data_IF_605003898181
#
_entry.id   IF_605003898181
#
_cell.length_a   1.000
_cell.length_b   1.000
_cell.length_c   1.000
_cell.angle_alpha   90.00
_cell.angle_beta   90.00
_cell.angle_gamma   90.00
#
_symmetry.space_group_name_H-M   'P 1'
#
loop_
_entity.id
_entity.type
_entity.pdbx_description
1 polymer ?
#
# COMPACT_ATOMS: atom_id res chain seq x y z
N UNK A 1 -10.90 -20.08 -17.57
CA UNK A 1 -10.93 -19.45 -16.34
C UNK A 1 -10.22 -18.21 -16.49
N UNK A 2 -10.56 -16.79 -16.16
CA UNK A 2 -9.49 -15.73 -15.83
C UNK A 2 -9.11 -15.85 -14.40
N UNK A 3 -8.14 -14.88 -14.33
CA UNK A 3 -7.36 -14.89 -12.51
C UNK A 3 -8.82 -14.37 -12.12
N UNK A 4 -9.01 -13.61 -12.21
CA UNK A 4 -10.64 -12.83 -11.70
C UNK A 4 -11.57 -13.68 -11.23
N UNK A 5 -12.13 -14.79 -12.19
CA UNK A 5 -13.16 -15.56 -12.09
C UNK A 5 -12.39 -16.60 -11.33
N UNK A 6 -11.08 -17.16 -10.83
CA UNK A 6 -10.87 -17.86 -10.39
C UNK A 6 -10.86 -17.50 -8.96
N UNK A 7 -10.45 -16.14 -8.74
CA UNK A 7 -10.32 -15.94 -7.57
C UNK A 7 -12.01 -15.20 -6.88
N UNK A 8 -12.87 -14.98 -7.94
CA UNK A 8 -13.86 -14.98 -7.05
C UNK A 8 -14.91 -16.58 -7.02
N UNK A 9 -14.21 -17.58 -7.20
CA UNK A 9 -14.51 -18.63 -7.42
C UNK A 9 -14.11 -19.07 -5.64
N UNK A 10 -12.71 -19.00 -5.71
CA UNK A 10 -11.75 -19.45 -4.48
C UNK A 10 -12.46 -19.10 -2.86
N UNK A 11 -12.57 -16.90 -3.16
CA UNK A 11 -13.34 -16.52 -2.27
C UNK A 11 -14.80 -16.86 -1.92
N UNK A 12 -15.56 -17.39 -2.83
CA UNK A 12 -16.91 -18.37 -2.32
C UNK A 12 -16.99 -19.24 -1.92
N UNK A 13 -15.35 -20.57 -1.58
CA UNK A 13 -15.15 -21.50 -1.85
C UNK A 13 -15.88 -22.76 -2.68
N UNK A 14 -15.87 -21.88 -3.92
CA UNK A 14 -16.81 -22.78 -5.57
C UNK A 14 -14.67 -23.15 -6.08
N UNK A 15 -14.98 -24.53 -6.44
CA UNK A 15 -13.81 -24.90 -7.17
C UNK A 15 -13.16 -24.50 -8.64
N UNK A 16 -12.20 -23.67 -8.12
CA UNK A 16 -11.78 -23.27 -9.57
C UNK A 16 -11.11 -24.56 -10.39
N UNK A 17 -10.52 -24.03 -11.42
CA UNK A 17 -9.79 -24.88 -12.74
C UNK A 17 -8.37 -25.24 -12.07
N UNK A 18 -7.84 -24.44 -11.26
CA UNK A 18 -6.34 -24.27 -10.96
C UNK A 18 -6.43 -23.13 -9.10
N UNK A 19 -5.73 -23.75 -8.65
CA UNK A 19 -5.93 -22.86 -7.46
C UNK A 19 -4.62 -21.18 -7.81
N UNK A 20 -5.15 -20.24 -7.60
CA UNK A 20 -4.41 -19.04 -7.70
C UNK A 20 -3.00 -19.09 -6.98
N UNK A 21 -1.91 -18.57 -7.00
CA UNK A 21 -1.17 -17.52 -6.41
C UNK A 21 -1.15 -16.52 -6.18
N UNK A 22 -1.10 -16.63 -4.33
CA UNK A 22 -1.18 -15.28 -3.81
C UNK A 22 -0.04 -14.80 -2.94
N UNK A 23 0.32 -13.37 -3.04
CA UNK A 23 1.94 -12.99 -2.26
C UNK A 23 1.53 -11.27 -2.72
N UNK A 24 2.53 -11.11 -1.50
CA UNK A 24 2.59 -9.47 -1.35
C UNK A 24 4.36 -9.34 -1.60
N UNK A 25 4.23 -8.61 -2.89
CA UNK A 25 5.53 -8.33 -3.53
C UNK A 25 6.13 -6.91 -3.14
N UNK A 26 6.80 -6.64 -1.92
CA UNK A 26 7.67 -5.42 -2.00
C UNK A 26 9.26 -5.64 -1.98
N UNK A 27 9.61 -6.25 -3.47
CA UNK A 27 10.96 -6.03 -3.74
C UNK A 27 11.65 -5.48 -4.77
N UNK A 28 12.63 -5.09 -4.17
CA UNK A 28 13.29 -4.09 -5.42
C UNK A 28 13.99 -4.80 -6.66
N UNK A 29 14.39 -5.91 -6.68
CA UNK A 29 15.46 -6.83 -7.41
C UNK A 29 14.28 -7.04 -8.73
N UNK A 30 13.43 -8.09 -7.52
CA UNK A 30 11.91 -8.42 -8.82
C UNK A 30 11.44 -7.44 -9.66
N UNK A 31 10.92 -6.60 -9.53
CA UNK A 31 10.77 -5.26 -10.29
C UNK A 31 11.67 -4.84 -10.99
N UNK A 32 12.68 -4.63 -10.84
CA UNK A 32 14.41 -4.62 -12.30
C UNK A 32 14.21 -6.06 -12.58
N UNK A 33 14.30 -6.68 -12.55
CA UNK A 33 14.42 -8.18 -12.70
C UNK A 33 13.59 -8.57 -14.15
N UNK A 34 12.45 -8.35 -13.81
CA UNK A 34 11.00 -8.76 -14.27
C UNK A 34 10.37 -7.86 -14.50
N UNK A 35 9.58 -6.57 -14.37
CA UNK A 35 9.03 -5.64 -14.77
C UNK A 35 9.55 -4.80 -15.87
N UNK A 36 10.87 -4.96 -16.26
CA UNK A 36 10.95 -4.19 -17.10
C UNK A 36 10.89 -2.23 -17.43
N UNK A 37 10.37 -1.64 -18.95
CA UNK A 37 10.55 -0.49 -18.84
C UNK A 37 8.88 -0.45 -18.62
N UNK A 38 8.81 0.97 -18.62
CA UNK A 38 7.14 1.99 -18.71
C UNK A 38 6.29 2.16 -17.37
N UNK A 39 5.23 2.77 -17.38
CA UNK A 39 4.71 3.23 -16.07
C UNK A 39 5.07 1.98 -14.77
N UNK A 40 4.62 2.07 -13.74
CA UNK A 40 4.53 1.40 -12.71
C UNK A 40 4.04 0.71 -12.21
N UNK A 41 2.56 0.77 -12.94
CA UNK A 41 1.11 -0.29 -12.60
C UNK A 41 2.24 -1.16 -13.72
N UNK A 42 2.11 -1.41 -14.85
CA UNK A 42 2.37 -2.36 -16.40
C UNK A 42 4.03 -2.58 -15.54
N UNK A 43 4.91 -2.14 -15.09
CA UNK A 43 5.94 -3.04 -14.52
C UNK A 43 5.41 -3.75 -13.46
N UNK A 44 4.56 -3.78 -12.37
CA UNK A 44 4.41 -4.31 -11.80
C UNK A 44 3.83 -5.84 -12.14
N UNK A 45 2.41 -5.50 -12.87
CA UNK A 45 1.76 -6.47 -13.78
C UNK A 45 2.90 -7.81 -14.38
N UNK A 46 3.35 -6.62 -15.05
CA UNK A 46 4.79 -7.73 -16.04
C UNK A 46 5.92 -8.70 -14.66
N UNK A 47 5.99 -7.97 -14.23
CA UNK A 47 6.96 -8.57 -13.04
C UNK A 47 6.00 -9.76 -12.27
N UNK A 48 4.75 -9.80 -11.89
CA UNK A 48 4.25 -10.26 -11.44
C UNK A 48 3.45 -11.80 -12.25
N UNK A 49 3.22 -11.35 -13.52
CA UNK A 49 3.20 -12.39 -15.02
C UNK A 49 4.42 -13.35 -14.44
N UNK A 50 5.23 -12.52 -14.83
CA UNK A 50 6.86 -13.65 -15.16
C UNK A 50 7.29 -14.05 -13.89
N UNK A 51 6.95 -14.08 -12.78
CA UNK A 51 7.21 -14.90 -11.31
C UNK A 51 5.99 -16.14 -11.21
N UNK A 52 5.01 -15.51 -12.09
CA UNK A 52 3.77 -16.77 -12.02
C UNK A 52 2.96 -16.62 -10.52
N UNK A 53 2.73 -15.28 -10.43
CA UNK A 53 1.57 -14.56 -9.43
C UNK A 53 0.44 -14.19 -10.18
N UNK A 54 -0.68 -14.65 -9.47
CA UNK A 54 -2.17 -14.43 -10.18
C UNK A 54 -2.93 -13.45 -9.31
N UNK A 55 -2.57 -13.28 -7.82
CA UNK A 55 -3.35 -12.44 -7.32
C UNK A 55 -2.26 -11.52 -6.29
N UNK A 56 -2.19 -10.17 -6.30
CA UNK A 56 -1.50 -9.35 -5.12
C UNK A 56 -2.78 -7.95 -4.70
N UNK A 57 -2.41 -7.64 -3.74
CA UNK A 57 -2.94 -6.74 -2.95
C UNK A 57 -2.39 -4.78 -3.44
N UNK A 58 -1.32 -5.51 -3.66
CA UNK A 58 -0.39 -3.94 -3.71
C UNK A 58 0.80 -3.85 -4.83
N UNK A 59 1.19 -2.47 -5.27
CA UNK A 59 2.04 -2.28 -5.91
C UNK A 59 3.32 -2.04 -5.37
N UNK A 60 4.22 -2.28 -6.16
CA UNK A 60 5.59 -2.27 -5.32
C UNK A 60 6.38 -0.80 -5.78
N UNK A 61 6.56 0.49 -5.39
CA UNK A 61 6.81 1.11 -5.53
C UNK A 61 8.31 1.76 -4.80
N UNK A 62 9.18 1.27 -6.14
CA UNK A 62 10.78 1.95 -5.33
C UNK A 62 11.15 3.25 -5.13
N UNK A 63 10.36 4.30 -5.58
CA UNK A 63 10.69 5.74 -4.62
C UNK A 63 9.72 6.27 -4.44
N UNK A 64 8.92 5.98 -4.15
CA UNK A 64 7.78 6.47 -2.83
C UNK A 64 7.26 5.43 -1.51
N UNK A 65 7.84 5.57 -0.62
CA UNK A 65 7.74 4.32 0.48
C UNK A 65 6.46 4.52 0.94
N UNK A 66 5.68 3.56 1.28
CA UNK A 66 4.04 3.17 1.65
C UNK A 66 3.36 3.88 2.47
N UNK A 67 4.53 4.23 3.20
CA UNK A 67 4.20 5.39 4.41
C UNK A 67 3.52 6.99 4.22
N UNK A 68 3.97 7.28 2.63
CA UNK A 68 3.54 8.26 2.04
C UNK A 68 2.00 8.40 2.15
N UNK A 69 1.55 7.37 1.09
CA UNK A 69 -0.17 7.10 1.32
C UNK A 69 -0.45 7.01 2.15
N UNK A 70 0.10 6.55 3.85
CA UNK A 70 -0.79 6.43 5.21
C UNK A 70 -1.29 7.86 5.48
N UNK A 71 0.01 8.25 5.09
CA UNK A 71 0.19 10.14 5.73
C UNK A 71 -1.40 10.70 4.96
N UNK A 72 -1.14 10.56 3.83
CA UNK A 72 -2.12 11.19 2.88
C UNK A 72 -3.82 10.82 3.55
N UNK A 73 -3.84 9.61 3.62
CA UNK A 73 -5.06 9.06 4.30
C UNK A 73 -5.37 9.81 6.10
N UNK A 74 -4.23 9.72 6.49
CA UNK A 74 -4.54 10.11 7.61
C UNK A 74 -4.46 11.43 7.76
N UNK A 75 -4.34 12.48 7.45
CA UNK A 75 -4.88 13.72 7.10
C UNK A 75 -5.66 13.99 6.41
N UNK A 76 -6.52 12.87 5.65
CA UNK A 76 -7.83 13.08 4.69
C UNK A 76 -8.95 12.39 5.71
N UNK A 77 -8.85 11.42 6.26
CA UNK A 77 -9.96 10.72 6.56
C UNK A 77 -9.78 10.72 8.13
N UNK A 78 -8.79 11.56 8.71
CA UNK A 78 -8.49 11.29 10.21
C UNK A 78 -8.34 12.71 10.91
N UNK A 79 -8.19 13.59 10.07
CA UNK A 79 -8.01 15.33 10.08
C UNK A 79 -6.34 15.19 10.97
N UNK A 80 -5.83 14.73 10.56
CA UNK A 80 -4.19 14.88 11.26
C UNK A 80 -3.68 16.33 10.17
N UNK A 81 -3.21 17.26 11.20
CA UNK A 81 -2.54 18.27 10.72
C UNK A 81 -1.51 17.93 10.68
N UNK A 82 -0.81 17.95 9.28
CA UNK A 82 0.28 17.51 9.04
C UNK A 82 1.47 18.70 9.09
N UNK A 83 1.13 20.50 9.33
CA UNK A 83 2.42 21.31 9.82
C UNK A 83 3.24 20.60 10.98
N UNK A 84 4.83 21.20 10.76
CA UNK A 84 5.29 20.46 11.49
C UNK A 84 6.25 18.99 12.04
N UNK A 85 5.00 17.86 11.30
CA UNK A 85 5.44 16.45 11.15
C UNK A 85 6.75 16.24 9.73
N UNK A 86 7.81 15.77 10.22
CA UNK A 86 8.42 15.41 9.07
C UNK A 86 8.38 14.04 8.96
N UNK A 87 8.52 13.30 7.83
CA UNK A 87 8.39 11.86 7.50
C UNK A 87 9.75 11.81 6.75
N UNK A 88 11.09 11.20 6.75
CA UNK A 88 12.19 10.74 6.01
C UNK A 88 12.26 9.29 6.25
N UNK A 89 12.86 9.43 4.88
CA UNK A 89 12.59 7.71 4.30
C UNK A 89 14.28 7.23 4.31
N UNK A 90 14.47 6.38 4.97
CA UNK A 90 16.29 6.04 4.66
C UNK A 90 16.39 4.32 5.32
N UNK A 91 17.37 3.78 4.04
CA UNK A 91 16.71 2.30 4.55
C UNK A 91 15.98 1.24 4.35
N UNK A 92 15.19 1.55 3.10
CA UNK A 92 13.60 0.98 3.21
C UNK A 92 12.66 1.11 4.24
N UNK A 93 12.73 2.11 5.41
CA UNK A 93 11.87 2.45 6.26
C UNK A 93 11.63 4.11 6.14
N UNK A 94 10.69 4.34 6.88
CA UNK A 94 9.83 5.55 7.09
C UNK A 94 10.11 5.59 9.00
N UNK A 95 10.79 7.08 9.00
CA UNK A 95 11.11 7.67 10.01
C UNK A 95 9.88 9.22 10.43
N UNK A 96 9.76 8.97 11.43
CA UNK A 96 9.02 10.50 11.93
C UNK A 96 10.20 11.35 12.13
N UNK A 97 10.88 12.41 11.73
CA UNK A 97 11.99 12.65 11.88
C UNK A 97 11.90 14.32 12.61
N UNK A 98 10.45 14.98 12.41
CA UNK A 98 9.86 15.97 13.27
C UNK A 98 8.86 15.75 13.28
N UNK A 99 8.02 16.36 14.65
CA UNK A 99 7.04 16.09 15.53
C UNK A 99 6.43 17.26 15.90
N UNK A 100 5.34 17.69 16.14
CA UNK A 100 4.77 19.05 16.78
C UNK A 100 3.92 19.19 18.00
N UNK A 101 4.63 18.18 18.92
CA UNK A 101 4.66 17.85 20.14
C UNK A 101 5.93 17.42 21.44
N UNK A 102 6.20 17.71 22.23
CA UNK A 102 6.97 17.82 23.13
C UNK A 102 6.79 16.79 23.64
N UNK A 103 5.29 16.36 24.51
CA UNK A 103 5.03 15.24 25.52
C UNK A 103 3.47 14.55 24.51
N UNK A 104 2.85 14.15 25.67
CA UNK A 104 2.03 12.91 25.81
C UNK A 104 0.79 13.59 25.64
N UNK A 105 0.39 14.76 26.51
CA UNK A 105 -0.46 15.48 26.34
C UNK A 105 -0.76 16.28 24.84
N UNK A 106 0.11 16.60 24.65
CA UNK A 106 0.23 17.66 23.26
C UNK A 106 -0.04 16.74 22.17
N UNK A 107 0.25 15.30 22.21
CA UNK A 107 0.10 14.44 21.11
C UNK A 107 -0.98 14.21 21.18
N UNK A 108 -2.05 14.50 21.81
CA UNK A 108 -3.43 14.40 21.94
C UNK A 108 -4.48 14.85 20.58
N UNK A 109 -3.52 15.82 20.53
CA UNK A 109 -4.25 17.31 19.66
C UNK A 109 -4.22 16.70 17.99
N UNK A 110 -2.82 15.88 17.76
CA UNK A 110 -2.28 15.41 16.78
C UNK A 110 -2.69 13.91 16.44
N UNK A 111 -3.71 13.75 17.11
CA UNK A 111 -3.76 11.79 17.14
C UNK A 111 -4.83 11.91 16.07
N UNK A 112 -5.22 10.51 15.43
CA UNK A 112 -6.09 10.32 14.68
C UNK A 112 -7.67 10.62 14.73
N UNK A 113 -8.12 11.67 14.74
CA UNK A 113 -10.05 11.16 15.48
C UNK A 113 -10.63 10.10 14.04
N UNK A 114 -11.59 10.12 14.77
CA UNK A 114 -13.14 8.97 14.27
C UNK A 114 -13.05 9.45 12.81
N UNK A 115 -12.43 8.67 11.57
CA UNK A 115 -13.30 9.34 10.60
C UNK A 115 -15.10 9.39 10.29
N UNK A 116 -15.45 10.33 9.24
CA UNK A 116 -16.66 10.76 9.57
C UNK A 116 -17.63 9.36 8.66
N UNK A 117 -17.89 8.54 9.12
CA UNK A 117 -18.79 8.04 7.91
C UNK A 117 -19.21 8.15 6.72
N UNK A 118 -19.38 9.06 6.49
CA UNK A 118 -20.09 10.07 5.32
C UNK A 118 -19.06 10.46 4.13
N UNK A 119 -17.96 10.38 4.54
CA UNK A 119 -16.91 10.41 3.50
C UNK A 119 -16.64 8.65 3.39
N UNK A 120 -16.64 7.68 3.70
CA UNK A 120 -15.80 6.36 3.85
C UNK A 120 -17.38 5.69 2.88
N UNK A 121 -18.39 6.08 2.80
CA UNK A 121 -19.37 5.22 2.10
C UNK A 121 -19.55 5.81 0.67
N UNK A 122 -18.56 6.57 0.06
CA UNK A 122 -18.79 7.01 -1.64
C UNK A 122 -17.86 6.11 -1.85
#
# INVERSE_FOLDING_TARGET
>A
MTNYERFVKTIKFELPDRILTYDFVDNRELLETYGGKGDLIERNARMAKNIGLDVTRYIYDPVNHWMGSKIENWIRFFGVNPDKWEVSQKGGTAWISKRPFADLKELEKYVPNMPQKSEIEK
#
